data_IF_458728525307
#
_entry.id   IF_458728525307
#
_cell.length_a   1.000
_cell.length_b   1.000
_cell.length_c   1.000
_cell.angle_alpha   90.00
_cell.angle_beta   90.00
_cell.angle_gamma   90.00
#
_symmetry.space_group_name_H-M   'P 1'
#
loop_
_entity.id
_entity.type
_entity.pdbx_description
1 polymer ?
2 non-polymer ?
3 water ?
#
# COMPACT_ATOMS: atom_id res chain seq x y z
N UNK A 1 7.54 -0.15 -12.21
CA UNK A 1 6.50 0.68 -11.55
C UNK A 1 6.97 1.22 -10.20
N UNK A 2 6.54 2.43 -9.90
CA UNK A 2 6.86 3.16 -8.67
C UNK A 2 5.57 3.42 -7.90
N UNK A 3 5.63 3.29 -6.58
CA UNK A 3 4.45 3.44 -5.75
C UNK A 3 4.74 4.42 -4.62
N UNK A 4 3.83 5.36 -4.43
CA UNK A 4 3.86 6.16 -3.21
C UNK A 4 2.71 5.76 -2.29
N UNK A 5 2.97 5.84 -0.99
CA UNK A 5 1.89 5.69 0.00
C UNK A 5 1.98 6.85 0.96
N UNK A 6 0.92 7.65 1.03
CA UNK A 6 0.90 8.76 1.94
C UNK A 6 0.00 8.32 3.10
N UNK A 7 0.61 8.20 4.28
CA UNK A 7 -0.09 7.74 5.48
C UNK A 7 -0.65 8.93 6.21
N UNK A 8 -1.97 9.00 6.28
CA UNK A 8 -2.68 10.18 6.78
C UNK A 8 -3.39 9.84 8.12
N UNK A 9 -2.86 10.34 9.23
CA UNK A 9 -3.42 9.99 10.55
C UNK A 9 -4.56 10.91 10.94
N UNK A 10 -5.61 10.82 10.16
CA UNK A 10 -6.86 11.56 10.40
C UNK A 10 -7.62 10.94 11.56
N UNK A 11 -8.14 11.80 12.42
CA UNK A 11 -8.99 11.33 13.53
C UNK A 11 -10.34 10.83 13.00
N UNK A 12 -10.92 9.81 13.62
CA UNK A 12 -12.16 9.18 13.07
C UNK A 12 -13.29 10.19 12.85
N UNK A 13 -13.44 11.16 13.75
CA UNK A 13 -14.49 12.19 13.65
C UNK A 13 -14.37 13.01 12.38
N UNK A 14 -13.15 13.09 11.81
CA UNK A 14 -12.93 13.80 10.55
C UNK A 14 -12.72 12.92 9.36
N UNK A 15 -12.89 11.60 9.50
CA UNK A 15 -12.57 10.71 8.38
C UNK A 15 -13.51 10.91 7.19
N UNK A 16 -14.80 11.13 7.47
CA UNK A 16 -15.81 11.36 6.41
C UNK A 16 -15.46 12.65 5.65
N UNK A 17 -15.12 13.70 6.38
CA UNK A 17 -14.67 14.95 5.73
C UNK A 17 -13.42 14.75 4.85
N UNK A 18 -12.44 13.99 5.35
CA UNK A 18 -11.23 13.68 4.60
C UNK A 18 -11.53 12.92 3.31
N UNK A 19 -12.35 11.88 3.40
CA UNK A 19 -12.66 11.02 2.27
C UNK A 19 -13.35 11.85 1.20
N UNK A 20 -14.33 12.64 1.63
CA UNK A 20 -15.20 13.29 0.67
C UNK A 20 -14.42 14.44 0.01
N UNK A 21 -13.54 15.10 0.76
CA UNK A 21 -12.66 16.14 0.23
C UNK A 21 -11.62 15.58 -0.71
N UNK A 22 -11.03 14.44 -0.36
CA UNK A 22 -10.08 13.83 -1.28
C UNK A 22 -10.77 13.45 -2.59
N UNK A 23 -11.97 12.90 -2.49
CA UNK A 23 -12.75 12.54 -3.67
C UNK A 23 -12.89 13.74 -4.64
N UNK A 24 -13.15 14.92 -4.06
CA UNK A 24 -13.39 16.16 -4.82
C UNK A 24 -12.24 16.48 -5.76
N UNK A 25 -11.01 16.16 -5.31
CA UNK A 25 -9.80 16.45 -6.08
C UNK A 25 -9.05 15.25 -6.67
N UNK A 26 -9.46 14.03 -6.33
CA UNK A 26 -8.74 12.82 -6.74
C UNK A 26 -8.52 12.70 -8.25
N UNK A 27 -9.42 13.30 -9.03
CA UNK A 27 -9.36 13.23 -10.48
C UNK A 27 -8.26 14.06 -11.14
N UNK A 28 -7.79 15.10 -10.43
CA UNK A 28 -6.76 16.01 -10.94
C UNK A 28 -5.48 15.32 -11.44
N UNK A 29 -5.21 14.12 -10.91
CA UNK A 29 -3.97 13.39 -11.17
C UNK A 29 -4.07 12.54 -12.45
N UNK A 30 -5.29 12.23 -12.89
CA UNK A 30 -5.50 11.22 -13.93
C UNK A 30 -4.86 11.49 -15.29
N UNK A 31 -4.83 12.75 -15.69
CA UNK A 31 -4.23 13.15 -16.97
C UNK A 31 -2.69 13.22 -16.94
N UNK A 32 -2.10 13.12 -15.73
CA UNK A 32 -0.65 13.31 -15.56
C UNK A 32 0.15 12.21 -16.24
N UNK A 33 1.18 12.61 -17.00
CA UNK A 33 2.04 11.63 -17.68
C UNK A 33 2.54 10.64 -16.67
N UNK A 34 2.45 9.36 -16.98
CA UNK A 34 2.98 8.32 -16.12
C UNK A 34 2.05 7.89 -14.98
N UNK A 35 0.91 8.56 -14.78
CA UNK A 35 -0.07 8.13 -13.75
C UNK A 35 -0.74 6.82 -14.13
N UNK A 36 -0.76 5.85 -13.21
CA UNK A 36 -1.39 4.56 -13.42
C UNK A 36 -2.70 4.41 -12.67
N UNK A 37 -2.64 4.57 -11.34
CA UNK A 37 -3.81 4.34 -10.53
C UNK A 37 -3.65 4.93 -9.15
N UNK A 38 -4.78 5.29 -8.55
CA UNK A 38 -4.77 5.79 -7.17
C UNK A 38 -5.84 5.08 -6.39
N UNK A 39 -5.51 4.72 -5.15
CA UNK A 39 -6.47 4.06 -4.25
C UNK A 39 -6.45 4.81 -2.95
N UNK A 40 -7.62 5.04 -2.36
CA UNK A 40 -7.67 5.59 -1.01
C UNK A 40 -8.12 4.42 -0.13
N UNK A 41 -7.33 4.08 0.91
CA UNK A 41 -7.59 2.89 1.77
C UNK A 41 -7.94 3.36 3.19
N UNK A 42 -9.09 2.91 3.68
CA UNK A 42 -9.53 3.24 5.03
C UNK A 42 -9.08 2.08 5.94
N UNK A 43 -8.46 2.40 7.08
CA UNK A 43 -8.00 1.34 7.97
C UNK A 43 -9.13 0.59 8.61
N UNK A 44 -8.90 -0.69 8.89
CA UNK A 44 -9.94 -1.41 9.64
C UNK A 44 -10.11 -0.90 11.07
N UNK A 45 -9.03 -0.48 11.70
CA UNK A 45 -9.08 0.16 13.01
C UNK A 45 -9.11 1.68 12.81
N UNK A 46 -10.21 2.32 13.22
CA UNK A 46 -10.32 3.79 13.07
C UNK A 46 -9.22 4.58 13.80
N UNK A 47 -8.50 3.96 14.72
CA UNK A 47 -7.29 4.54 15.31
C UNK A 47 -5.99 4.54 14.49
N UNK A 48 -6.03 3.92 13.30
CA UNK A 48 -4.87 3.85 12.41
C UNK A 48 -5.01 4.83 11.24
N UNK A 49 -3.92 5.13 10.53
CA UNK A 49 -4.00 6.10 9.43
C UNK A 49 -4.61 5.52 8.16
N UNK A 50 -5.27 6.39 7.40
CA UNK A 50 -5.58 6.14 6.01
C UNK A 50 -4.31 6.02 5.19
N UNK A 51 -4.37 5.30 4.08
CA UNK A 51 -3.28 5.31 3.14
C UNK A 51 -3.78 5.75 1.77
N UNK A 52 -3.14 6.79 1.20
CA UNK A 52 -3.39 7.16 -0.20
C UNK A 52 -2.25 6.53 -1.02
N UNK A 53 -2.60 5.59 -1.88
CA UNK A 53 -1.62 4.79 -2.63
C UNK A 53 -1.70 5.15 -4.10
N UNK A 54 -0.55 5.49 -4.68
CA UNK A 54 -0.54 5.81 -6.10
C UNK A 54 0.54 5.04 -6.82
N UNK A 55 0.14 4.53 -7.98
CA UNK A 55 1.01 3.80 -8.88
C UNK A 55 1.42 4.68 -10.06
N UNK A 56 2.72 4.73 -10.28
CA UNK A 56 3.36 5.59 -11.29
C UNK A 56 4.24 4.77 -12.21
N UNK A 57 4.35 5.20 -13.46
CA UNK A 57 5.28 4.61 -14.41
C UNK A 57 6.73 4.75 -13.99
N UNK A 58 7.08 5.85 -13.31
CA UNK A 58 8.45 6.02 -12.83
C UNK A 58 8.44 6.99 -11.68
N UNK A 59 9.55 7.03 -10.94
CA UNK A 59 9.70 8.01 -9.87
C UNK A 59 9.76 9.45 -10.42
N UNK A 60 10.34 9.65 -11.61
CA UNK A 60 10.38 11.00 -12.17
C UNK A 60 8.99 11.50 -12.59
N UNK A 61 8.11 10.59 -13.01
CA UNK A 61 6.72 10.96 -13.30
C UNK A 61 6.03 11.46 -12.04
N UNK A 62 6.22 10.75 -10.93
CA UNK A 62 5.70 11.22 -9.64
C UNK A 62 6.26 12.59 -9.30
N UNK A 63 7.58 12.72 -9.37
CA UNK A 63 8.22 13.97 -9.01
C UNK A 63 7.69 15.10 -9.89
N UNK A 64 7.51 14.86 -11.18
CA UNK A 64 7.03 15.90 -12.09
C UNK A 64 5.62 16.32 -11.66
N UNK A 65 4.82 15.33 -11.26
CA UNK A 65 3.48 15.61 -10.74
C UNK A 65 3.43 16.62 -9.58
N UNK A 66 4.32 16.46 -8.61
CA UNK A 66 4.30 17.32 -7.44
C UNK A 66 4.63 18.77 -7.80
N UNK A 67 5.12 19.00 -9.01
CA UNK A 67 5.40 20.37 -9.48
C UNK A 67 4.27 21.01 -10.24
N UNK A 68 3.29 20.20 -10.64
CA UNK A 68 2.25 20.58 -11.60
C UNK A 68 1.24 21.57 -10.99
N UNK A 69 0.62 22.42 -11.81
CA UNK A 69 -0.48 23.27 -11.34
C UNK A 69 -1.58 22.46 -10.68
N UNK A 70 -1.87 21.28 -11.24
CA UNK A 70 -2.91 20.37 -10.74
C UNK A 70 -2.64 19.85 -9.34
N UNK A 71 -1.37 19.65 -9.01
CA UNK A 71 -1.00 19.25 -7.65
C UNK A 71 -1.21 20.38 -6.65
N UNK A 72 -0.75 21.57 -7.00
CA UNK A 72 -0.87 22.75 -6.14
C UNK A 72 -2.35 23.13 -5.98
N UNK A 73 -3.09 23.07 -7.08
CA UNK A 73 -4.50 23.42 -7.09
C UNK A 73 -5.33 22.44 -6.25
N UNK A 74 -5.01 21.16 -6.37
CA UNK A 74 -5.68 20.10 -5.63
C UNK A 74 -5.32 20.06 -4.15
N UNK A 75 -4.10 20.48 -3.81
CA UNK A 75 -3.69 20.55 -2.42
C UNK A 75 -4.06 21.89 -1.79
N UNK A 76 -5.30 22.31 -2.10
CA UNK A 76 -5.96 23.47 -1.52
C UNK A 76 -7.44 23.10 -1.33
N UNK A 77 -7.95 22.23 -2.19
CA UNK A 77 -9.30 21.68 -2.05
C UNK A 77 -9.32 20.31 -1.32
N UNK A 78 -8.33 20.13 -0.45
CA UNK A 78 -8.26 19.00 0.49
C UNK A 78 -7.12 19.22 1.47
N UNK A 79 -6.04 19.84 1.00
CA UNK A 79 -4.89 20.17 1.82
C UNK A 79 -5.16 21.30 2.80
N UNK A 80 -6.23 22.05 2.56
CA UNK A 80 -6.63 23.16 3.42
C UNK A 80 -8.01 22.89 4.02
N UNK A 81 -8.88 22.27 3.23
CA UNK A 81 -10.32 22.13 3.54
C UNK A 81 -10.64 21.64 4.97
N UNK A 82 -10.08 20.50 5.41
CA UNK A 82 -10.24 20.09 6.81
C UNK A 82 -9.32 20.90 7.70
N UNK A 83 -9.77 21.19 8.91
CA UNK A 83 -8.99 21.97 9.88
C UNK A 83 -7.79 21.18 10.40
N UNK A 84 -7.54 21.24 11.71
CA UNK A 84 -6.58 20.35 12.33
C UNK A 84 -7.32 19.15 12.89
N UNK A 85 -7.27 18.07 12.11
CA UNK A 85 -8.07 16.88 12.32
C UNK A 85 -7.17 15.64 12.51
N UNK A 86 -5.94 15.85 12.97
CA UNK A 86 -4.86 14.87 12.83
C UNK A 86 -4.10 14.54 14.14
N UNK A 87 -3.63 13.31 14.26
CA UNK A 87 -2.85 12.85 15.42
C UNK A 87 -1.40 13.26 15.32
N UNK A 88 -0.99 13.62 14.10
CA UNK A 88 0.38 14.03 13.79
C UNK A 88 0.51 14.31 12.28
N UNK A 89 1.75 14.35 11.79
CA UNK A 89 2.02 14.67 10.39
C UNK A 89 1.75 13.49 9.44
N UNK A 90 1.48 13.78 8.17
CA UNK A 90 1.46 12.74 7.13
C UNK A 90 2.86 12.10 7.04
N UNK A 91 2.95 10.88 6.52
CA UNK A 91 4.23 10.19 6.30
C UNK A 91 4.19 9.52 4.94
N UNK A 92 5.04 9.99 4.05
CA UNK A 92 5.10 9.46 2.71
C UNK A 92 6.18 8.39 2.65
N UNK A 93 5.78 7.22 2.14
CA UNK A 93 6.69 6.10 1.91
C UNK A 93 6.69 5.81 0.42
N UNK A 94 7.86 5.56 -0.15
CA UNK A 94 7.97 5.27 -1.58
C UNK A 94 8.64 3.93 -1.79
N UNK A 95 8.33 3.30 -2.91
CA UNK A 95 8.73 1.93 -3.19
C UNK A 95 8.89 1.70 -4.68
N UNK A 96 9.66 0.66 -5.01
CA UNK A 96 9.72 0.11 -6.36
C UNK A 96 8.98 -1.21 -6.31
N UNK A 97 8.14 -1.44 -7.31
CA UNK A 97 7.45 -2.75 -7.45
C UNK A 97 8.49 -3.78 -7.92
N UNK A 98 8.65 -4.85 -7.17
CA UNK A 98 9.61 -5.91 -7.54
C UNK A 98 8.94 -7.26 -7.86
N UNK A 99 7.64 -7.37 -7.59
CA UNK A 99 6.85 -8.56 -7.94
C UNK A 99 5.43 -8.07 -8.10
N UNK A 100 4.75 -8.52 -9.15
CA UNK A 100 3.35 -8.14 -9.41
C UNK A 100 2.67 -9.32 -10.07
N UNK A 101 1.59 -9.82 -9.47
CA UNK A 101 0.82 -10.93 -10.04
C UNK A 101 0.09 -10.57 -11.36
N UNK A 102 -0.04 -9.27 -11.65
CA UNK A 102 -0.78 -8.82 -12.82
C UNK A 102 -0.11 -9.25 -14.11
N UNK B 1 -13.54 -4.08 -1.90
CA UNK B 1 -12.17 -4.65 -2.01
C UNK B 1 -11.40 -4.45 -0.71
N UNK B 2 -10.71 -5.49 -0.27
CA UNK B 2 -10.06 -5.51 1.03
C UNK B 2 -8.55 -5.64 0.76
N UNK B 3 -7.73 -4.87 1.46
CA UNK B 3 -6.30 -4.88 1.20
C UNK B 3 -5.54 -5.14 2.48
N UNK B 4 -4.52 -5.99 2.39
CA UNK B 4 -3.54 -6.15 3.48
C UNK B 4 -2.20 -5.60 3.07
N UNK B 5 -1.51 -5.00 4.02
CA UNK B 5 -0.12 -4.59 3.83
C UNK B 5 0.70 -5.20 4.95
N UNK B 6 1.61 -6.10 4.59
CA UNK B 6 2.44 -6.77 5.57
C UNK B 6 3.79 -6.09 5.50
N UNK B 7 4.12 -5.34 6.55
CA UNK B 7 5.38 -4.59 6.60
C UNK B 7 6.44 -5.46 7.23
N UNK B 8 7.48 -5.79 6.45
CA UNK B 8 8.48 -6.77 6.83
C UNK B 8 9.83 -6.09 6.82
N UNK B 9 10.43 -5.89 8.00
CA UNK B 9 11.69 -5.16 8.10
C UNK B 9 12.87 -6.09 7.83
N UNK B 10 13.05 -6.43 6.56
CA UNK B 10 14.20 -7.26 6.14
C UNK B 10 15.42 -6.41 5.85
N UNK B 11 16.55 -6.84 6.40
CA UNK B 11 17.85 -6.19 6.18
C UNK B 11 18.27 -6.27 4.69
N UNK B 12 18.96 -5.25 4.18
CA UNK B 12 19.33 -5.21 2.77
C UNK B 12 20.17 -6.41 2.35
N UNK B 13 20.95 -6.96 3.28
CA UNK B 13 21.79 -8.11 2.97
C UNK B 13 20.97 -9.33 2.52
N UNK B 14 19.72 -9.39 2.97
CA UNK B 14 18.82 -10.52 2.74
C UNK B 14 17.67 -10.22 1.76
N UNK B 15 17.69 -9.01 1.20
CA UNK B 15 16.63 -8.55 0.30
C UNK B 15 16.40 -9.49 -0.89
N UNK B 16 17.48 -9.90 -1.56
CA UNK B 16 17.36 -10.85 -2.67
C UNK B 16 16.76 -12.21 -2.28
N UNK B 17 17.22 -12.77 -1.17
CA UNK B 17 16.70 -14.03 -0.70
C UNK B 17 15.22 -13.88 -0.30
N UNK B 18 14.89 -12.76 0.35
CA UNK B 18 13.51 -12.46 0.70
C UNK B 18 12.65 -12.42 -0.56
N UNK B 19 13.12 -11.70 -1.58
CA UNK B 19 12.35 -11.60 -2.82
C UNK B 19 12.15 -12.96 -3.50
N UNK B 20 13.22 -13.78 -3.49
CA UNK B 20 13.24 -15.10 -4.13
C UNK B 20 12.26 -15.98 -3.38
N UNK B 21 12.33 -15.93 -2.05
CA UNK B 21 11.41 -16.66 -1.20
C UNK B 21 9.96 -16.20 -1.40
N UNK B 22 9.72 -14.89 -1.48
CA UNK B 22 8.36 -14.40 -1.68
C UNK B 22 7.75 -14.56 -3.09
N UNK B 23 8.59 -14.77 -4.08
CA UNK B 23 8.10 -15.09 -5.41
C UNK B 23 7.27 -16.38 -5.33
N UNK B 24 7.75 -17.31 -4.50
CA UNK B 24 7.02 -18.56 -4.29
C UNK B 24 5.66 -18.39 -3.59
N UNK B 25 5.58 -17.48 -2.62
CA UNK B 25 4.32 -17.23 -1.92
C UNK B 25 3.26 -16.65 -2.84
N UNK B 26 3.68 -15.79 -3.75
CA UNK B 26 2.73 -15.21 -4.69
C UNK B 26 2.20 -16.34 -5.58
N UNK B 27 3.02 -17.34 -5.88
CA UNK B 27 2.58 -18.49 -6.69
C UNK B 27 1.43 -19.27 -6.01
N UNK B 28 1.54 -19.46 -4.70
CA UNK B 28 0.56 -20.27 -3.97
C UNK B 28 -0.79 -19.56 -3.75
N UNK B 29 -0.80 -18.24 -3.79
CA UNK B 29 -2.03 -17.45 -3.57
C UNK B 29 -2.84 -17.23 -4.86
N UNK B 30 -2.26 -17.53 -6.02
CA UNK B 30 -2.92 -17.25 -7.31
C UNK B 30 -4.30 -17.88 -7.56
N UNK B 31 -4.50 -19.12 -7.15
CA UNK B 31 -5.76 -19.80 -7.43
C UNK B 31 -6.78 -19.50 -6.35
N UNK B 32 -6.37 -18.71 -5.35
CA UNK B 32 -7.20 -18.54 -4.16
C UNK B 32 -8.50 -17.81 -4.48
N UNK B 33 -9.62 -18.40 -4.07
CA UNK B 33 -10.90 -17.74 -4.23
C UNK B 33 -10.85 -16.30 -3.73
N UNK B 34 -11.29 -15.35 -4.56
CA UNK B 34 -11.38 -13.97 -4.11
C UNK B 34 -10.06 -13.23 -4.15
N UNK B 35 -8.97 -13.93 -4.49
CA UNK B 35 -7.69 -13.24 -4.68
C UNK B 35 -7.77 -12.36 -5.94
N UNK B 36 -7.33 -11.13 -5.80
CA UNK B 36 -7.29 -10.18 -6.90
C UNK B 36 -5.86 -9.91 -7.40
N UNK B 37 -4.96 -9.47 -6.50
CA UNK B 37 -3.62 -9.01 -6.93
C UNK B 37 -2.64 -9.02 -5.77
N UNK B 38 -1.37 -9.34 -6.04
CA UNK B 38 -0.32 -9.26 -5.02
C UNK B 38 0.84 -8.42 -5.55
N UNK B 39 1.36 -7.53 -4.73
CA UNK B 39 2.55 -6.76 -5.12
C UNK B 39 3.57 -6.83 -4.02
N UNK B 40 4.84 -7.01 -4.38
CA UNK B 40 5.88 -6.92 -3.40
C UNK B 40 6.64 -5.62 -3.69
N UNK B 41 6.77 -4.81 -2.65
CA UNK B 41 7.23 -3.42 -2.79
C UNK B 41 8.52 -3.21 -2.01
N UNK B 42 9.60 -2.89 -2.75
CA UNK B 42 10.90 -2.62 -2.13
C UNK B 42 10.98 -1.15 -1.72
N UNK B 43 11.41 -0.85 -0.50
CA UNK B 43 11.45 0.53 -0.01
C UNK B 43 12.53 1.32 -0.75
N UNK B 44 12.29 2.61 -0.93
CA UNK B 44 13.33 3.48 -1.50
C UNK B 44 14.58 3.52 -0.60
N UNK B 45 14.36 3.58 0.71
CA UNK B 45 15.46 3.54 1.69
C UNK B 45 15.51 2.16 2.32
N UNK B 46 16.67 1.48 2.24
CA UNK B 46 16.82 0.11 2.75
C UNK B 46 16.58 -0.04 4.24
N UNK B 47 16.55 1.06 5.00
CA UNK B 47 16.26 1.04 6.42
C UNK B 47 14.79 0.92 6.76
N UNK B 48 13.94 1.10 5.74
CA UNK B 48 12.49 0.99 5.87
C UNK B 48 12.03 -0.40 5.43
N UNK B 49 10.86 -0.83 5.88
CA UNK B 49 10.40 -2.18 5.57
C UNK B 49 9.91 -2.38 4.13
N UNK B 50 10.09 -3.60 3.61
CA UNK B 50 9.34 -4.06 2.45
C UNK B 50 7.85 -4.04 2.80
N UNK B 51 7.01 -3.87 1.80
CA UNK B 51 5.55 -4.09 1.94
C UNK B 51 5.05 -5.13 0.99
N UNK B 52 4.37 -6.16 1.52
CA UNK B 52 3.69 -7.11 0.66
C UNK B 52 2.24 -6.67 0.71
N UNK B 53 1.73 -6.28 -0.46
CA UNK B 53 0.39 -5.71 -0.54
C UNK B 53 -0.49 -6.67 -1.30
N UNK B 54 -1.61 -7.02 -0.71
CA UNK B 54 -2.47 -8.02 -1.33
C UNK B 54 -3.88 -7.52 -1.38
N UNK B 55 -4.49 -7.63 -2.57
CA UNK B 55 -5.85 -7.17 -2.82
C UNK B 55 -6.78 -8.36 -2.88
N UNK B 56 -7.87 -8.27 -2.13
CA UNK B 56 -8.86 -9.37 -2.00
C UNK B 56 -10.27 -8.86 -2.29
N UNK B 57 -11.14 -9.75 -2.79
CA UNK B 57 -12.55 -9.37 -3.00
C UNK B 57 -13.25 -8.95 -1.71
N UNK B 58 -12.83 -9.54 -0.59
CA UNK B 58 -13.43 -9.29 0.72
C UNK B 58 -12.51 -9.71 1.84
N UNK B 59 -12.79 -9.20 3.04
CA UNK B 59 -12.10 -9.67 4.21
C UNK B 59 -12.28 -11.20 4.43
N UNK B 60 -13.48 -11.69 4.17
CA UNK B 60 -13.75 -13.12 4.32
C UNK B 60 -12.82 -13.95 3.44
N UNK B 61 -12.61 -13.50 2.20
CA UNK B 61 -11.69 -14.20 1.30
C UNK B 61 -10.27 -14.26 1.88
N UNK B 62 -9.79 -13.13 2.44
CA UNK B 62 -8.58 -13.15 3.21
C UNK B 62 -8.60 -14.14 4.38
N UNK B 63 -9.67 -14.15 5.17
CA UNK B 63 -9.70 -15.07 6.31
C UNK B 63 -9.62 -16.54 5.85
N UNK B 64 -10.32 -16.89 4.79
CA UNK B 64 -10.26 -18.27 4.28
C UNK B 64 -8.83 -18.62 3.85
N UNK B 65 -8.18 -17.67 3.21
CA UNK B 65 -6.81 -17.85 2.84
C UNK B 65 -5.89 -18.12 4.03
N UNK B 66 -6.01 -17.34 5.10
CA UNK B 66 -5.15 -17.56 6.27
C UNK B 66 -5.30 -18.94 6.89
N UNK B 67 -6.44 -19.59 6.65
CA UNK B 67 -6.69 -20.91 7.19
C UNK B 67 -6.35 -22.04 6.22
N UNK B 68 -5.76 -21.72 5.08
CA UNK B 68 -5.53 -22.69 3.99
C UNK B 68 -4.18 -23.37 4.04
N UNK B 69 -4.09 -24.57 3.50
CA UNK B 69 -2.81 -25.23 3.36
C UNK B 69 -1.84 -24.45 2.46
N UNK B 70 -2.34 -23.74 1.43
CA UNK B 70 -1.50 -22.87 0.60
C UNK B 70 -0.79 -21.79 1.45
N UNK B 71 -1.53 -21.18 2.37
CA UNK B 71 -0.91 -20.13 3.18
C UNK B 71 0.19 -20.72 4.07
N UNK B 72 -0.09 -21.87 4.66
CA UNK B 72 0.89 -22.55 5.50
C UNK B 72 2.16 -22.93 4.70
N UNK B 73 2.00 -23.41 3.48
CA UNK B 73 3.18 -23.73 2.66
C UNK B 73 3.96 -22.46 2.28
N UNK B 74 3.22 -21.40 1.96
CA UNK B 74 3.81 -20.13 1.58
C UNK B 74 4.70 -19.64 2.71
N UNK B 75 4.26 -19.85 3.94
CA UNK B 75 5.10 -19.48 5.08
C UNK B 75 6.36 -20.34 5.30
N UNK B 76 6.50 -21.45 4.57
CA UNK B 76 7.80 -22.11 4.53
C UNK B 76 8.91 -21.24 3.91
N UNK B 77 8.58 -19.98 3.57
CA UNK B 77 9.53 -18.95 3.08
C UNK B 77 10.54 -18.47 4.12
N UNK B 78 10.21 -17.38 4.83
CA UNK B 78 11.03 -16.84 5.92
C UNK B 78 11.10 -17.81 7.11
N UNK B 79 10.55 -18.99 6.91
CA UNK B 79 11.00 -20.15 7.64
C UNK B 79 12.45 -20.37 7.27
N UNK B 80 12.78 -20.21 5.98
CA UNK B 80 14.16 -20.41 5.52
C UNK B 80 15.01 -19.17 5.76
N UNK B 81 14.37 -17.99 5.85
CA UNK B 81 15.09 -16.77 6.21
C UNK B 81 15.41 -16.77 7.70
N UNK B 82 16.69 -16.63 8.04
CA UNK B 82 17.11 -16.62 9.45
C UNK B 82 16.47 -15.49 10.26
N UNK B 83 16.25 -15.70 11.56
CA UNK B 83 15.71 -14.63 12.41
C UNK B 83 16.52 -13.34 12.29
N UNK B 84 17.82 -13.50 12.07
CA UNK B 84 18.75 -12.38 12.00
C UNK B 84 18.52 -11.49 10.78
N UNK B 85 17.79 -12.00 9.79
CA UNK B 85 17.52 -11.25 8.57
C UNK B 85 16.63 -10.02 8.84
N UNK B 86 15.95 -10.03 9.97
CA UNK B 86 14.91 -9.03 10.24
C UNK B 86 15.23 -8.11 11.41
N UNK B 87 14.87 -6.84 11.30
CA UNK B 87 15.08 -5.93 12.41
C UNK B 87 14.06 -6.03 13.55
N UNK B 88 12.98 -6.75 13.31
CA UNK B 88 11.83 -6.77 14.19
C UNK B 88 10.71 -7.63 13.63
N UNK B 89 9.57 -7.70 14.33
CA UNK B 89 8.41 -8.45 13.84
C UNK B 89 7.81 -7.75 12.63
N UNK B 90 7.09 -8.52 11.84
CA UNK B 90 6.33 -7.94 10.76
C UNK B 90 5.20 -7.16 11.38
N UNK B 91 4.72 -6.16 10.66
CA UNK B 91 3.54 -5.41 11.10
C UNK B 91 2.50 -5.48 10.00
N UNK B 92 1.38 -6.11 10.34
CA UNK B 92 0.29 -6.28 9.38
C UNK B 92 -0.78 -5.19 9.56
N UNK B 93 -1.13 -4.54 8.44
CA UNK B 93 -2.17 -3.52 8.37
C UNK B 93 -3.26 -4.02 7.40
N UNK B 94 -4.51 -3.62 7.61
CA UNK B 94 -5.60 -4.04 6.73
C UNK B 94 -6.52 -2.87 6.48
N UNK B 95 -7.15 -2.88 5.31
CA UNK B 95 -7.94 -1.71 4.82
C UNK B 95 -9.10 -2.14 3.97
N UNK B 96 -10.08 -1.23 3.88
CA UNK B 96 -11.15 -1.31 2.89
C UNK B 96 -10.88 -0.23 1.88
N UNK B 97 -11.02 -0.55 0.61
CA UNK B 97 -10.82 0.45 -0.44
C UNK B 97 -12.01 1.39 -0.49
N UNK B 98 -11.77 2.70 -0.38
CA UNK B 98 -12.86 3.69 -0.38
C UNK B 98 -12.95 4.45 -1.71
N UNK B 99 -11.86 4.49 -2.43
CA UNK B 99 -11.80 5.16 -3.75
C UNK B 99 -10.78 4.42 -4.57
N UNK B 100 -11.10 4.22 -5.84
CA UNK B 100 -10.21 3.57 -6.77
C UNK B 100 -10.40 4.23 -8.12
N UNK B 101 -9.31 4.76 -8.70
CA UNK B 101 -9.38 5.39 -10.01
C UNK B 101 -9.75 4.41 -11.13
N UNK B 102 -9.64 3.12 -10.86
CA UNK B 102 -9.97 2.09 -11.84
C UNK B 102 -11.43 1.66 -11.71
N UNK B 103 -11.89 0.94 -12.73
CA UNK B 103 -13.25 0.45 -12.87
C UNK B 103 -13.24 -0.39 -14.14
#
# INVERSE_FOLDING_TARGET
MFVTMNRIPVRPEYAEQFEEAFRQRARLVDRMPGFIRNLVLRPKNPGDPYVVMTLWESEEAFRAWTESPAFKEGHARSGTLPKEAFLGPNRLEAFEVVLDSEGRDG
MFVTMNRIPVRPEYAEQFEEAFRQRARLVDRMPGFIRNLVLRPKNPGDPYVVMTLWESEEAFRAWTESPAFKEGHARSGTLPKEAFLGPNRLEAFEVVLDSEGRDG
#
